data_IF_537597472745
#
_entry.id   IF_537597472745
#
_cell.length_a   1.000
_cell.length_b   1.000
_cell.length_c   1.000
_cell.angle_alpha   90.00
_cell.angle_beta   90.00
_cell.angle_gamma   90.00
#
_symmetry.space_group_name_H-M   'P 1'
#
loop_
_entity.id
_entity.type
_entity.pdbx_description
1 polymer ?
#
# COMPACT_ATOMS: atom_id res chain seq x y z
N UNK A 1 7.44 2.33 17.93
CA UNK A 1 8.05 1.63 17.20
C UNK A 1 7.77 0.43 16.72
N UNK A 2 7.56 0.10 15.58
CA UNK A 2 7.38 -1.19 14.65
C UNK A 2 8.74 -1.75 14.21
N UNK A 3 9.78 -2.24 14.08
CA UNK A 3 11.17 -2.59 13.52
C UNK A 3 10.59 -4.17 12.60
N UNK A 4 10.12 -3.67 11.65
CA UNK A 4 10.44 -4.94 10.98
C UNK A 4 11.45 -5.16 9.68
N UNK A 5 11.87 -6.72 9.91
CA UNK A 5 13.23 -6.90 8.77
C UNK A 5 11.89 -7.88 7.85
N UNK A 6 12.21 -6.75 6.47
CA UNK A 6 12.31 -7.68 5.13
C UNK A 6 12.96 -8.16 4.57
N UNK A 7 13.17 -8.82 3.66
CA UNK A 7 14.16 -9.38 2.73
C UNK A 7 13.49 -9.35 1.04
N UNK A 8 14.16 -8.84 0.38
CA UNK A 8 13.89 -8.80 -1.82
C UNK A 8 14.05 -10.33 -1.81
N UNK A 9 12.94 -10.60 -2.28
CA UNK A 9 12.93 -12.58 -2.74
C UNK A 9 12.97 -12.12 -4.09
N UNK A 10 13.90 -12.82 -4.84
CA UNK A 10 13.72 -13.08 -6.59
C UNK A 10 12.30 -13.81 -6.72
N UNK A 11 11.90 -13.30 -7.36
CA UNK A 11 9.97 -13.80 -7.61
C UNK A 11 10.21 -15.10 -8.33
N UNK A 12 11.23 -15.09 -9.17
CA UNK A 12 11.02 -15.95 -10.01
C UNK A 12 12.12 -17.48 -9.61
N UNK A 13 12.85 -17.25 -8.43
CA UNK A 13 13.37 -18.30 -7.64
C UNK A 13 12.90 -18.84 -6.61
N UNK A 14 12.32 -17.49 -6.40
CA UNK A 14 12.10 -17.42 -4.81
C UNK A 14 12.93 -17.34 -3.51
N UNK A 15 14.25 -16.68 -4.12
CA UNK A 15 15.62 -16.85 -2.88
C UNK A 15 15.81 -15.57 -2.76
N UNK A 16 15.86 -15.58 -1.23
CA UNK A 16 16.39 -14.06 -0.97
C UNK A 16 17.72 -13.58 -2.17
N UNK A 17 18.13 -12.40 -1.95
CA UNK A 17 18.99 -11.81 -3.15
C UNK A 17 20.06 -11.31 -1.69
N UNK A 18 21.35 -11.90 -2.54
CA UNK A 18 22.11 -10.91 -1.21
C UNK A 18 22.53 -9.71 -1.13
N UNK A 19 22.47 -9.02 -0.22
CA UNK A 19 22.39 -7.52 0.68
C UNK A 19 21.15 -7.31 0.88
N UNK A 20 19.93 -8.17 0.44
CA UNK A 20 18.45 -7.56 0.55
C UNK A 20 17.82 -7.79 1.82
N UNK A 21 18.51 -8.10 3.14
CA UNK A 21 17.71 -7.66 4.09
C UNK A 21 18.01 -6.03 4.54
N UNK A 22 16.89 -5.67 4.62
CA UNK A 22 16.58 -4.28 5.14
C UNK A 22 15.28 -4.60 6.42
N UNK A 23 15.74 -3.32 7.13
CA UNK A 23 14.85 -2.75 8.32
C UNK A 23 13.95 -1.70 7.70
N UNK A 24 12.79 -1.92 8.51
CA UNK A 24 11.77 -0.66 8.07
C UNK A 24 11.72 -0.47 9.55
N UNK A 25 11.29 0.73 10.27
CA UNK A 25 10.75 1.14 11.41
C UNK A 25 9.38 2.12 11.08
N UNK A 26 8.18 1.37 11.10
CA UNK A 26 6.92 2.50 10.82
C UNK A 26 6.49 2.63 12.03
N UNK A 27 5.81 4.14 11.85
CA UNK A 27 4.49 4.27 12.75
C UNK A 27 3.76 3.70 12.69
N UNK A 28 3.45 2.94 13.52
CA UNK A 28 1.40 2.57 13.90
C UNK A 28 0.79 2.95 12.81
N UNK A 29 -0.06 2.15 11.67
CA UNK A 29 -1.44 3.04 11.08
C UNK A 29 -1.95 3.98 12.04
N UNK A 30 -2.92 4.85 11.37
CA UNK A 30 -3.21 6.20 12.56
C UNK A 30 -2.56 7.00 12.92
N UNK A 31 -1.21 6.88 13.54
CA UNK A 31 -0.38 7.88 13.96
C UNK A 31 -0.72 9.07 13.12
N UNK A 32 -1.07 9.98 14.48
CA UNK A 32 -0.98 11.24 14.24
C UNK A 32 0.33 12.41 14.44
N UNK A 33 0.08 13.26 13.45
CA UNK A 33 1.86 14.25 13.63
C UNK A 33 1.25 15.51 13.29
N UNK A 34 1.38 16.57 14.03
CA UNK A 34 1.61 18.04 13.50
C UNK A 34 2.49 18.46 12.83
N UNK A 35 2.56 18.91 11.23
CA UNK A 35 3.39 19.36 10.22
C UNK A 35 3.14 21.20 10.97
N UNK A 36 4.62 21.95 11.03
CA UNK A 36 5.01 22.89 11.07
C UNK A 36 5.68 23.16 9.51
N UNK A 37 5.25 24.04 8.61
CA UNK A 37 5.85 24.38 7.37
C UNK A 37 6.28 25.64 7.33
N UNK A 38 7.54 26.23 7.13
CA UNK A 38 7.69 27.76 6.97
C UNK A 38 7.99 27.47 5.70
N UNK A 39 7.25 28.71 5.08
CA UNK A 39 7.31 29.51 3.93
C UNK A 39 8.22 30.81 3.77
N UNK A 40 9.39 31.11 3.54
CA UNK A 40 9.67 32.45 3.42
C UNK A 40 9.25 33.28 1.96
N UNK A 41 8.38 34.61 2.22
CA UNK A 41 8.01 35.14 0.64
C UNK A 41 8.69 36.00 0.89
N UNK A 42 8.31 37.20 -0.51
CA UNK A 42 8.41 38.48 -0.03
C UNK A 42 6.75 39.23 -0.52
N UNK A 43 6.71 40.44 0.48
CA UNK A 43 5.45 41.17 0.46
C UNK A 43 4.36 41.07 -0.81
N UNK A 44 5.72 41.00 -2.20
CA UNK A 44 5.20 41.38 -3.67
C UNK A 44 4.37 40.13 -4.25
N UNK A 45 4.78 39.14 -3.55
CA UNK A 45 4.05 37.50 -3.95
C UNK A 45 3.20 37.31 -2.98
N UNK A 46 2.40 37.55 -2.21
CA UNK A 46 1.50 37.09 -0.88
C UNK A 46 0.36 36.07 -2.00
N UNK A 47 -0.25 36.92 -3.17
CA UNK A 47 -1.29 35.32 -3.62
C UNK A 47 -0.81 34.47 -4.16
N UNK A 48 0.54 34.40 -4.98
CA UNK A 48 1.69 33.09 -5.12
C UNK A 48 2.17 32.17 -3.72
N UNK A 49 2.15 32.84 -2.75
CA UNK A 49 2.83 32.26 -1.86
C UNK A 49 1.32 31.02 -1.29
N UNK A 50 -0.04 32.51 -0.88
CA UNK A 50 -1.16 31.74 -0.89
C UNK A 50 -1.25 30.34 -1.64
N UNK A 51 -1.22 30.72 -2.94
CA UNK A 51 -1.73 29.80 -4.01
C UNK A 51 -0.54 28.71 -3.70
N UNK A 52 0.22 28.09 -3.37
CA UNK A 52 1.23 27.48 -3.28
C UNK A 52 1.21 26.54 -2.02
N UNK A 53 1.04 27.13 -0.86
CA UNK A 53 0.23 26.60 0.54
C UNK A 53 -0.69 25.89 0.01
N UNK A 54 -2.09 26.62 -0.71
CA UNK A 54 -3.18 25.59 -0.84
C UNK A 54 -2.52 24.26 -2.21
N UNK A 55 -2.14 24.59 -3.25
CA UNK A 55 -1.32 23.56 -4.01
C UNK A 55 -0.37 21.77 -2.59
N UNK A 56 -0.10 22.58 -1.71
CA UNK A 56 0.64 22.09 -0.78
C UNK A 56 0.10 21.02 0.03
N UNK A 57 -0.82 21.90 0.71
CA UNK A 57 -2.30 21.22 1.59
C UNK A 57 -2.76 20.46 0.68
N UNK A 58 -3.20 20.44 -0.73
CA UNK A 58 -3.91 19.80 -1.77
C UNK A 58 -3.20 18.36 -1.61
N UNK A 59 -1.99 18.30 -1.18
CA UNK A 59 -1.54 16.50 -1.29
C UNK A 59 -2.00 15.81 -0.29
N UNK A 60 -2.22 16.66 0.88
CA UNK A 60 -3.05 15.54 2.07
C UNK A 60 -4.31 15.39 1.92
N UNK A 61 -5.03 15.70 0.99
CA UNK A 61 -6.15 15.56 0.72
C UNK A 61 -6.40 13.79 0.50
N UNK A 62 -7.38 13.27 1.17
CA UNK A 62 -7.30 11.64 1.03
C UNK A 62 -7.61 11.22 -0.56
N UNK A 63 -9.04 12.52 -0.80
CA UNK A 63 -9.26 12.02 -2.27
C UNK A 63 -8.17 12.35 -3.59
N UNK A 64 -6.68 13.07 -2.92
CA UNK A 64 -6.09 13.44 -3.63
C UNK A 64 -4.44 12.00 -3.43
N UNK A 65 -4.86 11.20 -2.92
CA UNK A 65 -3.55 10.30 -2.48
C UNK A 65 -3.25 10.32 -1.24
N UNK A 66 -3.48 11.51 -0.64
CA UNK A 66 -2.49 11.81 0.50
C UNK A 66 -0.65 12.50 -0.18
N UNK A 67 0.35 12.77 1.16
CA UNK A 67 1.44 12.79 0.92
C UNK A 67 1.93 11.81 1.31
N UNK A 68 3.08 11.47 0.69
CA UNK A 68 4.09 10.20 1.24
C UNK A 68 4.99 10.92 2.07
N UNK A 69 5.34 10.14 3.05
CA UNK A 69 6.86 11.22 3.49
C UNK A 69 7.65 9.72 4.43
N UNK A 70 8.99 9.74 4.32
CA UNK A 70 10.21 8.63 5.01
C UNK A 70 10.51 8.29 3.75
N UNK A 71 11.62 7.60 4.43
CA UNK A 71 12.60 7.27 3.75
C UNK A 71 12.29 5.97 2.38
N UNK A 72 11.23 5.40 2.56
CA UNK A 72 10.58 4.58 1.53
C UNK A 72 9.40 4.80 1.07
N UNK A 73 8.77 6.33 0.93
CA UNK A 73 7.84 7.25 0.04
C UNK A 73 7.52 6.47 -1.55
N UNK A 74 8.62 6.09 -2.18
CA UNK A 74 8.91 5.62 -3.67
C UNK A 74 8.56 3.81 -3.92
N UNK A 75 8.24 3.42 -2.35
CA UNK A 75 7.22 2.17 -2.37
C UNK A 75 5.80 2.71 -2.20
N UNK A 76 5.42 3.74 -1.78
CA UNK A 76 4.23 4.22 -1.38
C UNK A 76 3.86 3.96 0.06
N UNK A 77 4.66 3.98 0.67
CA UNK A 77 5.11 3.63 2.67
C UNK A 77 5.01 4.80 3.08
N UNK A 78 4.44 5.14 4.16
CA UNK A 78 4.35 6.69 4.97
C UNK A 78 3.58 7.33 4.51
N UNK A 79 2.01 7.23 3.38
CA UNK A 79 0.88 8.21 3.52
C UNK A 79 0.59 9.03 4.62
N UNK A 80 0.69 10.01 4.68
CA UNK A 80 0.13 11.12 5.25
C UNK A 80 -1.17 11.86 4.62
N UNK A 81 -2.40 11.85 5.31
CA UNK A 81 -3.45 12.63 5.00
C UNK A 81 -4.12 13.71 6.09
N UNK A 82 -4.68 14.46 5.75
CA UNK A 82 -5.50 15.51 6.51
C UNK A 82 -6.24 14.49 7.61
N UNK A 83 -6.67 15.04 8.91
CA UNK A 83 -7.63 14.22 10.05
C UNK A 83 -8.90 14.49 9.00
N UNK A 84 -10.34 14.04 9.08
CA UNK A 84 -11.38 14.35 8.58
C UNK A 84 -11.83 15.84 9.28
N UNK A 85 -12.32 16.62 8.29
CA UNK A 85 -12.77 17.94 9.49
C UNK A 85 -11.62 18.80 9.64
N UNK A 86 -10.04 18.53 9.62
CA UNK A 86 -8.66 18.97 9.62
C UNK A 86 -8.86 19.91 8.27
N UNK A 87 -7.62 20.93 8.27
CA UNK A 87 -7.53 21.94 7.24
C UNK A 87 -6.21 22.18 7.70
N UNK A 88 -5.23 22.61 6.76
CA UNK A 88 -4.35 23.37 6.46
C UNK A 88 -4.78 24.77 7.20
N UNK A 89 -3.49 25.33 7.98
CA UNK A 89 -3.80 26.68 8.68
C UNK A 89 -2.59 27.51 8.44
N UNK A 90 -2.55 28.79 8.01
CA UNK A 90 -1.29 29.40 7.75
C UNK A 90 -1.73 31.12 9.08
N UNK A 91 -0.34 31.27 9.15
CA UNK A 91 -0.57 32.85 9.53
C UNK A 91 0.94 33.22 8.92
N UNK A 92 0.44 34.58 8.15
CA UNK A 92 1.68 35.48 7.75
C UNK A 92 2.34 36.23 8.86
N UNK A 93 3.31 36.31 8.81
CA UNK A 93 4.38 37.30 9.67
C UNK A 93 5.20 38.28 8.85
N UNK A 94 5.18 39.65 9.23
CA UNK A 94 5.65 40.59 8.32
C UNK A 94 6.79 41.30 9.09
N UNK A 95 8.01 40.68 8.90
CA UNK A 95 9.24 41.03 9.46
C UNK A 95 9.69 42.57 9.28
N UNK A 96 9.15 43.48 8.52
CA UNK A 96 8.78 45.00 8.65
C UNK A 96 8.52 45.75 10.21
N UNK A 97 7.85 44.98 11.08
CA UNK A 97 7.17 45.22 11.78
C UNK A 97 7.41 44.95 12.94
N UNK A 98 8.15 45.31 14.15
CA UNK A 98 9.07 44.93 15.06
C UNK A 98 7.65 43.64 16.02
N UNK A 99 6.70 44.10 15.99
CA UNK A 99 5.77 43.61 16.65
C UNK A 99 5.06 41.93 16.03
N UNK A 100 5.41 42.15 14.73
CA UNK A 100 4.72 40.96 13.82
C UNK A 100 5.94 40.08 13.75
N UNK A 101 7.67 40.72 13.80
CA UNK A 101 8.79 39.94 14.38
C UNK A 101 8.87 39.52 15.80
N UNK A 102 8.56 39.93 16.63
CA UNK A 102 8.32 39.49 18.22
C UNK A 102 7.62 38.21 18.26
N UNK A 103 6.38 38.54 17.37
CA UNK A 103 5.46 37.16 17.63
C UNK A 103 5.59 36.22 17.24
N UNK A 104 6.22 36.14 15.81
CA UNK A 104 6.84 35.26 14.90
C UNK A 104 8.27 34.38 16.20
N UNK A 105 8.97 35.48 17.10
CA UNK A 105 9.95 34.58 17.31
C UNK A 105 9.59 33.94 18.69
N UNK A 106 8.43 34.46 19.33
CA UNK A 106 7.90 33.84 20.92
C UNK A 106 6.56 32.69 19.88
N UNK A 107 6.29 32.20 18.74
CA UNK A 107 5.98 31.36 18.34
C UNK A 107 6.88 30.85 17.70
N UNK A 108 8.10 30.66 17.49
CA UNK A 108 8.89 29.66 16.83
C UNK A 108 9.40 28.97 18.37
N UNK A 109 9.82 29.89 19.33
CA UNK A 109 10.35 29.51 20.41
C UNK A 109 9.74 28.79 21.54
N UNK A 110 8.15 28.83 20.94
CA UNK A 110 7.11 28.35 21.95
C UNK A 110 6.21 26.87 21.36
N UNK A 111 6.85 26.62 19.72
CA UNK A 111 6.73 25.47 18.55
C UNK A 111 6.02 24.45 19.02
N UNK A 112 7.06 23.83 20.07
CA UNK A 112 7.44 22.55 20.59
C UNK A 112 6.06 22.40 21.19
N UNK A 113 5.34 23.34 22.00
CA UNK A 113 4.51 22.55 23.15
C UNK A 113 3.22 22.96 22.68
N UNK A 114 2.61 21.88 22.00
CA UNK A 114 0.90 21.79 21.67
C UNK A 114 0.74 22.79 20.69
N UNK A 115 1.12 22.94 19.47
CA UNK A 115 1.17 24.37 18.67
C UNK A 115 -0.53 24.36 17.76
N UNK A 116 -1.10 23.03 18.01
CA UNK A 116 -2.82 23.14 16.82
C UNK A 116 -3.46 23.72 18.09
N UNK A 117 -3.12 23.82 19.71
CA UNK A 117 -4.08 24.82 19.88
C UNK A 117 -3.95 26.28 19.59
N UNK A 118 -2.51 26.54 19.45
CA UNK A 118 -2.24 28.36 19.17
C UNK A 118 -2.96 28.70 17.96
N UNK A 119 -2.98 27.57 17.15
CA UNK A 119 -3.29 27.50 15.13
C UNK A 119 -4.47 27.87 15.00
N UNK A 120 -5.67 27.53 15.89
CA UNK A 120 -6.88 27.67 15.53
C UNK A 120 -7.44 28.67 15.28
N UNK A 121 -7.18 29.68 15.56
CA UNK A 121 -6.83 31.29 15.00
C UNK A 121 -7.09 31.76 13.52
N UNK A 122 -5.91 30.91 13.42
CA UNK A 122 -5.05 30.87 11.94
C UNK A 122 -6.05 31.13 10.85
N UNK A 123 -5.35 31.56 9.66
CA UNK A 123 -6.50 31.64 8.47
C UNK A 123 -6.64 30.49 7.96
N UNK A 124 -7.94 29.58 7.63
CA UNK A 124 -8.07 28.39 6.75
C UNK A 124 -6.89 28.51 5.59
N UNK A 125 -6.48 27.31 5.25
CA UNK A 125 -6.09 27.57 3.51
C UNK A 125 -7.47 26.95 3.24
N UNK A 126 -7.51 27.89 1.89
CA UNK A 126 -8.51 27.68 1.13
C UNK A 126 -8.42 26.64 -0.34
N UNK A 127 -8.08 25.24 -0.14
CA UNK A 127 -8.22 24.39 -1.75
C UNK A 127 -8.91 24.42 -2.49
N UNK A 128 -8.41 24.91 -3.60
CA UNK A 128 -9.00 25.05 -4.62
C UNK A 128 -10.27 23.48 -4.66
N UNK A 129 -11.07 23.91 -5.03
CA UNK A 129 -11.55 22.55 -5.36
C UNK A 129 -11.65 22.31 -7.10
N UNK A 130 -10.74 21.92 -7.08
CA UNK A 130 -9.74 21.32 -8.44
C UNK A 130 -10.90 20.19 -8.55
N UNK A 131 -11.99 20.19 -9.78
CA UNK A 131 -12.48 18.65 -10.02
C UNK A 131 -11.67 17.86 -9.98
N UNK A 132 -12.13 16.86 -8.42
CA UNK A 132 -11.75 16.33 -7.77
C UNK A 132 -11.57 14.63 -8.02
N UNK A 133 -12.58 14.09 -9.08
CA UNK A 133 -12.93 13.31 -9.55
C UNK A 133 -12.50 12.68 -10.67
N UNK A 134 -11.76 13.50 -12.03
CA UNK A 134 -12.02 12.52 -13.60
C UNK A 134 -10.91 12.21 -13.80
N UNK A 135 -9.66 12.28 -12.76
CA UNK A 135 -8.82 11.58 -12.99
C UNK A 135 -8.27 10.47 -12.23
N UNK A 136 -9.27 9.67 -11.17
CA UNK A 136 -8.54 8.91 -10.09
C UNK A 136 -9.76 7.90 -10.32
N UNK A 137 -9.45 6.24 -10.14
CA UNK A 137 -10.33 5.30 -9.43
C UNK A 137 -10.26 5.41 -7.98
N UNK A 138 -10.90 5.15 -7.58
CA UNK A 138 -10.86 4.77 -5.72
C UNK A 138 -11.79 3.86 -5.99
N UNK A 139 -11.67 2.27 -5.21
CA UNK A 139 -12.61 1.23 -5.27
C UNK A 139 -12.19 0.90 -3.84
N UNK A 140 -13.41 0.70 -2.93
CA UNK A 140 -13.49 -0.07 -1.80
C UNK A 140 -14.64 -0.87 -1.67
N UNK A 141 -13.76 -2.02 -0.82
CA UNK A 141 -14.78 -3.28 -0.77
C UNK A 141 -14.04 -3.96 0.57
N UNK A 142 -14.71 -4.94 0.58
CA UNK A 142 -14.72 -5.61 2.46
C UNK A 142 -14.59 -7.27 2.02
N UNK A 143 -13.45 -8.06 2.91
CA UNK A 143 -12.98 -9.09 2.72
C UNK A 143 -13.25 -10.22 3.65
N UNK A 144 -13.74 -11.20 3.78
CA UNK A 144 -14.35 -12.22 4.63
C UNK A 144 -13.61 -13.72 4.59
N UNK A 145 -13.29 -14.02 5.62
CA UNK A 145 -12.76 -15.52 5.47
C UNK A 145 -14.24 -16.47 4.96
N UNK A 146 -14.37 -17.05 4.00
CA UNK A 146 -15.64 -17.43 3.79
C UNK A 146 -15.46 -19.22 4.58
N UNK A 147 -16.62 -19.63 5.23
CA UNK A 147 -17.10 -20.99 6.09
C UNK A 147 -15.97 -21.76 5.28
N UNK A 148 -15.18 -22.81 6.09
CA UNK A 148 -14.09 -23.61 6.35
C UNK A 148 -12.74 -23.32 5.79
N UNK A 149 -12.86 -22.29 5.25
CA UNK A 149 -11.15 -21.40 4.71
C UNK A 149 -11.10 -20.90 5.91
N UNK A 150 -9.34 -20.46 5.64
CA UNK A 150 -8.79 -19.66 6.82
C UNK A 150 -7.35 -19.03 6.14
N UNK A 151 -6.85 -18.07 6.57
CA UNK A 151 -5.53 -17.23 6.57
C UNK A 151 -4.66 -17.70 7.51
N UNK A 152 -3.33 -18.07 6.92
CA UNK A 152 -1.98 -18.26 7.07
C UNK A 152 -1.70 -16.69 8.16
N UNK A 153 -1.27 -16.90 9.29
CA UNK A 153 -0.93 -15.82 10.04
C UNK A 153 0.55 -16.37 10.00
N UNK A 154 1.41 -14.99 10.41
CA UNK A 154 2.76 -14.94 10.31
C UNK A 154 3.03 -13.78 10.42
N UNK A 155 4.71 -13.34 11.24
CA UNK A 155 5.26 -11.97 11.24
C UNK A 155 5.98 -11.99 9.92
N UNK A 156 5.39 -12.41 8.52
CA UNK A 156 6.06 -11.86 7.78
C UNK A 156 5.60 -11.45 6.69
N UNK A 157 5.81 -10.59 5.56
CA UNK A 157 4.98 -10.17 4.28
C UNK A 157 4.13 -11.15 3.78
N UNK A 158 2.94 -10.81 3.25
CA UNK A 158 1.38 -11.23 2.66
C UNK A 158 0.95 -12.46 3.22
N UNK A 159 0.88 -11.62 4.72
CA UNK A 159 0.03 -12.56 5.72
C UNK A 159 -0.83 -11.79 6.57
N UNK A 160 -1.98 -12.05 6.88
CA UNK A 160 -2.70 -11.12 8.47
C UNK A 160 -1.15 -11.50 9.32
N UNK A 161 -1.47 -10.08 10.25
CA UNK A 161 -0.41 -9.72 11.23
C UNK A 161 -1.33 -8.95 12.43
N UNK A 162 -0.85 -9.58 13.97
CA UNK A 162 -1.09 -8.86 15.29
C UNK A 162 -0.72 -7.26 14.87
N UNK A 163 -1.34 -6.31 15.22
CA UNK A 163 -0.76 -5.09 15.25
C UNK A 163 -1.33 -4.19 16.49
N UNK A 164 -0.69 -3.22 16.89
CA UNK A 164 -1.12 -1.93 17.78
C UNK A 164 -1.46 -1.49 16.90
N UNK A 165 -2.63 -1.12 16.85
CA UNK A 165 -3.18 0.51 16.63
C UNK A 165 -2.45 1.67 17.12
N UNK A 166 -3.10 3.12 16.57
CA UNK A 166 -2.62 4.27 17.54
C UNK A 166 -3.04 4.61 19.16
N UNK A 167 -4.03 4.00 19.64
CA UNK A 167 -4.28 3.55 20.83
C UNK A 167 -4.06 2.43 21.78
N UNK A 168 -2.99 1.22 21.11
CA UNK A 168 -2.50 0.67 21.43
C UNK A 168 -3.02 -0.46 21.43
N UNK A 169 -4.97 -0.51 21.27
CA UNK A 169 -5.38 -1.87 21.32
C UNK A 169 -4.72 -2.68 19.67
N UNK A 170 -4.94 -3.97 20.55
CA UNK A 170 -4.79 -5.03 19.58
C UNK A 170 -5.77 -5.11 18.28
N UNK A 171 -4.85 -4.89 17.41
CA UNK A 171 -5.79 -5.75 15.64
C UNK A 171 -4.98 -6.26 14.74
N UNK A 172 -6.00 -7.01 14.09
CA UNK A 172 -5.64 -8.02 12.90
C UNK A 172 -5.44 -7.06 11.22
N UNK A 173 -3.91 -6.84 11.17
CA UNK A 173 -3.97 -6.44 10.01
C UNK A 173 -3.58 -6.95 8.34
N UNK A 174 -4.51 -6.98 7.70
CA UNK A 174 -4.30 -7.27 6.15
C UNK A 174 -3.29 -6.53 5.66
N UNK A 175 -1.99 -6.38 5.24
CA UNK A 175 -1.24 -5.23 4.76
C UNK A 175 -1.50 -5.08 3.36
N UNK A 176 -1.77 -4.08 2.73
CA UNK A 176 -2.02 -3.58 1.39
C UNK A 176 -0.83 -3.68 0.44
N UNK A 177 0.19 -4.01 1.03
CA UNK A 177 1.37 -5.05 0.69
C UNK A 177 0.37 -6.11 -0.33
N UNK A 178 0.48 -6.96 0.56
CA UNK A 178 -0.18 -8.60 0.13
C UNK A 178 -1.66 -8.21 -1.01
N UNK A 179 -2.12 -7.55 -0.85
CA UNK A 179 -3.12 -7.30 -2.18
C UNK A 179 -2.61 -6.92 -2.88
N UNK A 180 -1.71 -5.38 -3.27
CA UNK A 180 -0.86 -5.28 -4.12
C UNK A 180 -0.02 -6.05 -5.13
N UNK A 181 0.70 -6.85 -4.30
CA UNK A 181 1.76 -8.19 -4.45
C UNK A 181 0.91 -9.03 -5.34
N UNK A 182 -0.44 -9.27 -4.90
CA UNK A 182 -1.57 -10.36 -5.60
C UNK A 182 -1.62 -9.98 -6.91
N UNK A 183 -2.40 -8.62 -6.55
CA UNK A 183 -3.12 -7.96 -8.16
C UNK A 183 -1.77 -7.48 -8.79
N UNK A 184 -0.37 -7.17 -8.60
CA UNK A 184 0.46 -7.27 -9.35
C UNK A 184 0.65 -8.32 -9.98
N UNK A 185 1.09 -9.54 -9.66
CA UNK A 185 1.09 -10.84 -10.20
C UNK A 185 -0.02 -11.49 -10.98
N UNK A 186 -1.29 -11.37 -10.62
CA UNK A 186 -2.67 -11.37 -11.54
C UNK A 186 -2.44 -10.99 -12.83
N UNK A 187 -2.36 -9.58 -12.69
CA UNK A 187 -2.35 -8.20 -13.60
C UNK A 187 -1.23 -8.76 -14.53
N UNK A 188 -0.22 -8.97 -14.10
CA UNK A 188 0.87 -10.11 -15.26
C UNK A 188 0.53 -10.37 -16.19
N UNK A 189 -0.33 -11.73 -15.82
CA UNK A 189 -0.58 -12.57 -16.68
C UNK A 189 -1.72 -12.48 -17.53
N UNK A 190 -2.97 -11.20 -17.07
CA UNK A 190 -3.57 -10.55 -17.83
C UNK A 190 -3.30 -9.85 -18.52
N UNK A 191 -2.29 -8.98 -18.52
CA UNK A 191 -1.67 -7.99 -19.75
C UNK A 191 -0.73 -9.30 -20.60
N UNK A 192 0.22 -10.08 -20.15
CA UNK A 192 0.81 -10.61 -21.11
C UNK A 192 0.06 -11.75 -22.26
N UNK A 193 -1.67 -11.99 -21.22
CA UNK A 193 -2.22 -12.93 -22.40
C UNK A 193 -2.86 -12.18 -23.41
N UNK A 194 -3.24 -10.63 -22.88
CA UNK A 194 -3.81 -9.79 -24.43
C UNK A 194 -2.34 -9.00 -25.42
N UNK A 195 -1.07 -9.89 -24.80
CA UNK A 195 -0.43 -9.36 -25.89
C UNK A 195 0.73 -8.44 -25.64
N UNK A 196 0.43 -7.39 -24.18
CA UNK A 196 0.94 -6.30 -23.51
C UNK A 196 2.83 -7.22 -23.15
N UNK A 197 3.57 -6.07 -23.63
CA UNK A 197 4.99 -6.18 -22.97
C UNK A 197 5.04 -6.56 -21.85
N UNK A 198 5.45 -7.52 -20.91
CA UNK A 198 5.78 -7.44 -19.51
C UNK A 198 7.19 -8.53 -19.29
N UNK A 199 7.98 -7.03 -18.57
CA UNK A 199 9.56 -7.29 -18.55
C UNK A 199 9.63 -8.03 -17.56
N UNK A 200 8.92 -8.51 -16.88
CA UNK A 200 8.69 -9.25 -14.91
C UNK A 200 8.20 -10.30 -16.35
N UNK A 201 9.22 -11.71 -17.25
CA UNK A 201 8.62 -12.54 -17.28
C UNK A 201 9.41 -13.82 -17.17
N UNK A 202 9.19 -14.66 -17.25
CA UNK A 202 10.02 -15.98 -16.88
C UNK A 202 11.33 -16.12 -18.05
N UNK A 203 10.85 -15.92 -19.50
CA UNK A 203 11.34 -15.80 -20.45
C UNK A 203 12.51 -14.86 -20.65
N UNK A 204 11.96 -13.84 -20.16
CA UNK A 204 13.42 -12.68 -20.05
C UNK A 204 14.11 -13.04 -18.87
N UNK A 205 13.71 -13.55 -17.90
CA UNK A 205 14.89 -13.51 -16.71
C UNK A 205 15.40 -14.90 -17.47
N UNK A 206 15.38 -15.96 -17.86
CA UNK A 206 15.99 -16.84 -18.53
C UNK A 206 17.10 -16.44 -19.80
N UNK A 207 16.65 -15.60 -20.04
CA UNK A 207 17.65 -15.15 -21.22
C UNK A 207 18.62 -14.03 -20.91
N UNK A 208 18.50 -13.69 -19.71
CA UNK A 208 19.36 -12.92 -19.00
C UNK A 208 20.52 -13.47 -18.54
N UNK A 209 19.82 -14.74 -17.90
CA UNK A 209 20.66 -15.71 -17.16
C UNK A 209 21.98 -16.30 -18.26
N UNK A 210 21.04 -16.73 -19.40
CA UNK A 210 22.13 -17.32 -20.33
C UNK A 210 23.35 -16.42 -20.96
N UNK A 211 22.40 -14.84 -20.97
CA UNK A 211 23.69 -13.73 -21.03
C UNK A 211 24.92 -13.57 -19.86
N UNK A 212 24.87 -14.40 -18.76
CA UNK A 212 25.94 -14.71 -17.90
C UNK A 212 26.20 -12.84 -17.13
N UNK A 213 24.62 -12.33 -17.17
CA UNK A 213 24.55 -11.59 -16.59
C UNK A 213 24.21 -11.98 -14.76
N UNK A 214 25.84 -11.52 -13.76
CA UNK A 214 25.33 -11.35 -12.51
C UNK A 214 23.89 -10.59 -12.24
N UNK A 215 22.84 -11.24 -11.29
CA UNK A 215 21.53 -10.34 -10.74
C UNK A 215 21.84 -9.92 -9.31
N UNK A 216 22.12 -8.57 -9.55
CA UNK A 216 22.21 -7.81 -7.90
C UNK A 216 20.88 -7.58 -7.89
N UNK A 217 20.20 -7.33 -6.80
CA UNK A 217 19.03 -6.54 -6.74
C UNK A 217 18.71 -5.34 -7.52
N UNK A 218 19.63 -4.77 -7.48
CA UNK A 218 19.76 -2.98 -8.59
C UNK A 218 18.80 -3.54 -9.98
N UNK A 219 19.36 -4.31 -10.55
CA UNK A 219 19.00 -5.25 -11.84
C UNK A 219 17.59 -5.56 -11.82
N UNK A 220 17.11 -6.34 -10.98
CA UNK A 220 15.53 -6.53 -10.64
C UNK A 220 14.81 -5.07 -10.13
N UNK A 221 15.30 -4.49 -9.47
CA UNK A 221 14.69 -2.82 -9.31
C UNK A 221 14.62 -2.31 -10.77
N UNK A 222 15.57 -2.43 -11.71
CA UNK A 222 15.85 -1.73 -13.15
C UNK A 222 15.29 -2.26 -14.10
N UNK A 223 14.33 -3.07 -14.14
CA UNK A 223 13.49 -3.65 -15.02
C UNK A 223 14.59 -4.97 -15.83
N UNK A 224 15.69 -5.27 -15.43
CA UNK A 224 17.02 -5.87 -16.02
C UNK A 224 17.87 -4.51 -16.88
N UNK A 225 17.32 -3.37 -16.83
CA UNK A 225 18.48 -2.73 -17.25
C UNK A 225 19.55 -2.38 -17.07
N UNK A 226 20.74 -2.31 -17.25
CA UNK A 226 22.42 -2.25 -17.05
C UNK A 226 22.37 -0.92 -16.89
N UNK A 227 23.04 -0.88 -15.75
CA UNK A 227 23.56 0.43 -14.74
C UNK A 227 24.37 1.31 -15.91
N UNK A 228 24.95 0.64 -17.25
CA UNK A 228 25.30 2.25 -17.70
C UNK A 228 24.02 2.64 -18.67
N UNK A 229 23.14 2.02 -18.78
CA UNK A 229 21.78 2.35 -19.86
C UNK A 229 20.85 3.06 -18.61
N UNK A 230 21.15 3.28 -17.41
CA UNK A 230 20.44 3.79 -16.61
C UNK A 230 19.64 4.97 -16.58
N UNK A 231 21.14 6.19 -17.13
CA UNK A 231 20.92 7.79 -16.93
C UNK A 231 20.14 7.83 -18.25
N UNK A 232 20.30 7.34 -19.14
CA UNK A 232 19.94 7.61 -20.90
C UNK A 232 18.62 7.15 -21.15
N UNK A 233 18.24 5.67 -19.97
CA UNK A 233 17.36 5.26 -20.36
C UNK A 233 15.84 5.98 -18.97
N UNK A 234 16.33 6.55 -18.29
CA UNK A 234 15.83 7.27 -17.28
C UNK A 234 14.58 8.23 -17.84
N UNK A 235 14.76 8.94 -18.87
CA UNK A 235 13.89 10.10 -19.34
C UNK A 235 13.06 9.37 -20.63
N UNK A 236 13.43 7.90 -21.55
CA UNK A 236 13.08 7.76 -22.55
C UNK A 236 12.15 6.72 -21.83
N UNK A 237 12.45 6.38 -20.63
CA UNK A 237 11.59 5.20 -19.58
C UNK A 237 10.60 6.12 -19.01
N UNK A 238 10.73 6.99 -18.57
CA UNK A 238 9.61 8.03 -18.19
C UNK A 238 7.88 7.98 -19.15
N UNK A 239 8.65 8.28 -20.59
CA UNK A 239 7.88 8.74 -21.33
C UNK A 239 7.11 7.66 -21.99
N UNK A 240 7.82 6.65 -22.14
CA UNK A 240 6.95 5.34 -23.11
C UNK A 240 7.00 3.96 -21.85
N UNK A 241 6.98 3.96 -20.83
CA UNK A 241 6.76 2.90 -19.78
C UNK A 241 5.34 2.71 -20.16
N UNK A 242 4.30 3.98 -19.90
CA UNK A 242 3.16 4.15 -19.92
C UNK A 242 2.64 2.55 -21.08
N UNK A 243 2.78 2.99 -22.10
CA UNK A 243 2.53 1.83 -22.93
C UNK A 243 3.45 0.91 -23.14
N UNK A 244 4.54 0.78 -23.18
CA UNK A 244 5.70 -0.57 -22.97
C UNK A 244 5.48 -1.33 -22.11
N UNK A 245 5.53 -0.72 -20.56
CA UNK A 245 5.19 -1.17 -19.36
C UNK A 245 4.23 -1.30 -18.74
N UNK A 246 2.54 -1.25 -19.52
CA UNK A 246 1.70 -0.74 -18.46
C UNK A 246 1.72 -1.40 -16.84
N UNK A 247 1.90 -2.47 -16.43
CA UNK A 247 1.89 -3.32 -15.09
C UNK A 247 3.14 -2.59 -14.50
N UNK A 248 4.51 -2.30 -14.54
CA UNK A 248 4.99 -1.54 -14.40
C UNK A 248 5.30 -0.08 -13.98
N UNK A 249 4.32 0.55 -15.15
CA UNK A 249 3.36 1.91 -14.53
C UNK A 249 2.68 1.75 -13.56
N UNK A 250 1.72 1.01 -13.50
CA UNK A 250 0.88 0.94 -12.56
C UNK A 250 1.20 0.64 -11.48
N UNK A 251 1.97 -0.25 -10.76
CA UNK A 251 2.30 -0.79 -9.76
C UNK A 251 3.64 -0.47 -9.25
N UNK A 252 4.56 0.28 -10.12
CA UNK A 252 6.01 0.70 -9.43
C UNK A 252 6.60 -0.10 -10.02
N UNK A 253 7.99 0.40 -9.72
CA UNK A 253 9.22 -0.31 -9.79
C UNK A 253 10.24 0.21 -8.88
N UNK A 254 11.92 -0.61 -8.40
CA UNK A 254 12.85 0.52 -7.41
C UNK A 254 12.84 1.56 -7.47
N UNK A 255 12.58 2.31 -8.52
CA UNK A 255 13.21 3.94 -9.12
C UNK A 255 11.61 4.45 -9.49
N UNK A 256 10.47 3.94 -9.80
CA UNK A 256 9.27 4.27 -10.25
C UNK A 256 8.07 4.09 -8.84
N UNK A 257 7.60 5.63 -8.57
CA UNK A 257 6.47 4.85 -7.75
C UNK A 257 5.55 4.62 -8.99
N UNK A 258 4.38 3.44 -8.25
CA UNK A 258 3.56 3.44 -8.81
C UNK A 258 2.34 4.28 -9.00
N UNK A 259 1.07 4.42 -9.55
CA UNK A 259 0.40 4.51 -9.75
C UNK A 259 -0.90 3.95 -8.72
N UNK A 260 -0.76 3.06 -8.85
CA UNK A 260 -2.13 1.81 -7.63
C UNK A 260 -1.16 2.05 -5.93
N UNK A 261 -2.47 2.31 -5.29
CA UNK A 261 -2.01 2.42 -3.73
C UNK A 261 -3.51 1.26 -3.19
N UNK A 262 -2.71 0.45 -2.66
CA UNK A 262 -4.19 -0.27 -1.36
C UNK A 262 -3.61 -0.16 0.21
N UNK A 263 -4.29 0.54 0.67
CA UNK A 263 -4.80 0.95 2.09
C UNK A 263 -4.58 -0.77 2.92
N UNK A 264 -3.69 -0.63 4.15
CA UNK A 264 -3.89 -1.82 4.88
C UNK A 264 -5.41 -2.16 5.65
N UNK A 265 -5.58 -3.55 5.70
CA UNK A 265 -6.68 -3.14 6.48
C UNK A 265 -6.91 -3.70 7.86
N UNK A 266 -7.26 -3.12 8.77
CA UNK A 266 -7.83 -3.40 10.23
C UNK A 266 -8.71 -3.81 10.67
N UNK A 267 -8.64 -4.86 11.38
CA UNK A 267 -9.89 -5.52 12.24
C UNK A 267 -9.44 -5.37 13.67
N UNK A 268 -10.61 -4.85 15.04
CA UNK A 268 -10.19 -4.78 16.02
C UNK A 268 -10.09 -6.21 16.72
N UNK A 269 -9.06 -6.53 17.37
CA UNK A 269 -9.39 -8.51 17.93
C UNK A 269 -10.61 -8.61 18.71
N UNK A 270 -11.87 -9.60 18.70
CA UNK A 270 -12.77 -9.09 19.27
C UNK A 270 -13.01 -9.17 20.75
N UNK A 271 -11.66 -9.75 21.38
CA UNK A 271 -11.07 -9.91 22.87
C UNK A 271 -9.63 -10.42 23.09
N UNK A 272 -9.34 -9.31 23.76
CA UNK A 272 -7.93 -9.62 24.52
C UNK A 272 -8.24 -10.64 25.25
N UNK A 273 -8.00 -12.04 25.73
CA UNK A 273 -8.41 -12.93 26.81
C UNK A 273 -6.59 -13.02 27.43
N UNK A 274 -7.11 -12.64 28.66
CA UNK A 274 -5.85 -12.58 29.71
C UNK A 274 -5.07 -13.45 29.26
N UNK A 275 -5.29 -14.53 28.96
CA UNK A 275 -4.62 -15.97 28.87
C UNK A 275 -3.89 -16.23 27.17
N UNK A 276 -3.66 -15.38 27.19
CA UNK A 276 -3.09 -15.24 24.77
C UNK A 276 -4.07 -15.99 24.10
N UNK A 277 -4.92 -16.93 24.48
CA UNK A 277 -5.78 -18.03 23.50
C UNK A 277 -6.75 -16.56 22.89
N UNK A 278 -6.75 -15.72 21.61
CA UNK A 278 -7.77 -15.23 20.84
C UNK A 278 -8.95 -15.86 21.03
N UNK A 279 -10.08 -15.39 21.45
CA UNK A 279 -11.20 -16.66 21.11
C UNK A 279 -12.07 -16.48 20.18
N UNK A 280 -11.22 -17.90 19.76
CA UNK A 280 -11.95 -18.31 18.38
C UNK A 280 -12.00 -17.76 16.75
N UNK A 281 -11.03 -16.76 16.84
CA UNK A 281 -10.71 -16.10 15.70
C UNK A 281 -9.48 -17.06 14.84
N UNK A 282 -8.32 -17.43 16.23
CA UNK A 282 -7.57 -18.25 15.45
C UNK A 282 -7.41 -19.57 15.82
N UNK A 283 -6.70 -20.70 15.12
CA UNK A 283 -6.45 -22.19 15.34
C UNK A 283 -5.55 -22.34 15.02
N UNK A 284 -4.62 -23.18 15.80
CA UNK A 284 -3.39 -23.56 16.06
C UNK A 284 -3.91 -25.06 15.37
N UNK A 285 -3.29 -25.15 13.94
CA UNK A 285 -2.96 -26.47 13.23
C UNK A 285 -1.58 -26.84 13.31
N UNK A 286 -1.55 -28.46 13.34
CA UNK A 286 -0.32 -28.62 13.50
C UNK A 286 -0.19 -29.80 12.08
N UNK A 287 0.65 -29.31 11.48
CA UNK A 287 1.14 -30.70 9.94
C UNK A 287 1.85 -31.00 10.03
N UNK A 288 2.10 -32.17 8.73
CA UNK A 288 3.25 -33.63 8.70
C UNK A 288 3.51 -32.98 6.97
N UNK A 289 4.75 -32.71 6.78
CA UNK A 289 5.23 -33.10 5.40
C UNK A 289 5.21 -34.82 5.39
N UNK A 290 4.46 -35.10 3.99
CA UNK A 290 4.21 -36.46 3.43
C UNK A 290 4.85 -36.33 2.28
N UNK A 291 5.95 -37.55 2.42
CA UNK A 291 6.83 -37.75 1.65
C UNK A 291 5.93 -38.00 0.15
N UNK A 292 6.21 -37.67 -1.15
CA UNK A 292 5.46 -38.12 -2.03
C UNK A 292 5.46 -39.63 -2.75
N UNK A 293 6.58 -40.28 -2.29
CA UNK A 293 7.23 -41.48 -3.07
C UNK A 293 6.69 -42.38 -2.16
N UNK A 294 6.85 -42.39 -0.80
CA UNK A 294 6.70 -43.13 0.19
C UNK A 294 5.45 -43.27 0.91
N UNK A 295 5.03 -41.94 0.69
CA UNK A 295 3.42 -41.83 1.84
C UNK A 295 3.67 -41.77 3.22
N UNK A 296 5.40 -41.76 3.50
CA UNK A 296 5.05 -41.74 5.17
C UNK A 296 5.58 -40.29 5.82
N UNK A 297 5.10 -40.05 6.73
CA UNK A 297 5.54 -38.78 7.13
C UNK A 297 7.53 -38.74 7.54
N UNK A 298 8.15 -37.23 6.33
CA UNK A 298 9.15 -37.25 6.48
C UNK A 298 9.98 -37.13 8.16
N UNK A 299 10.60 -37.32 8.43
CA UNK A 299 11.32 -37.20 9.29
C UNK A 299 11.89 -35.75 10.05
N UNK A 300 11.32 -35.49 11.17
CA UNK A 300 11.71 -33.92 11.67
C UNK A 300 11.14 -33.04 10.87
N UNK A 301 10.34 -33.57 9.79
CA UNK A 301 9.06 -32.40 9.56
C UNK A 301 7.97 -32.03 9.55
N UNK A 302 7.25 -32.65 10.97
CA UNK A 302 6.68 -31.87 12.00
C UNK A 302 6.53 -30.31 11.61
N UNK A 303 5.56 -29.27 11.30
CA UNK A 303 5.56 -27.80 11.69
C UNK A 303 3.86 -27.30 11.95
N UNK A 304 3.92 -26.59 12.49
CA UNK A 304 2.75 -25.52 13.03
C UNK A 304 2.64 -24.47 12.52
N UNK A 305 1.12 -23.79 12.35
CA UNK A 305 0.74 -22.74 11.76
C UNK A 305 -0.18 -22.30 12.95
N UNK A 306 -0.44 -21.03 13.13
CA UNK A 306 -1.68 -20.60 13.17
C UNK A 306 -2.44 -19.56 12.23
N UNK A 307 -3.76 -19.81 12.15
CA UNK A 307 -4.56 -19.47 10.91
C UNK A 307 -5.78 -18.58 12.26
N UNK A 308 -6.11 -17.34 11.04
CA UNK A 308 -7.07 -16.86 11.15
C UNK A 308 -8.32 -17.93 10.63
N UNK A 309 -9.60 -17.77 10.74
CA UNK A 309 -10.60 -18.18 10.66
C UNK A 309 -11.83 -17.77 10.31
N UNK A 310 -12.59 -18.80 9.84
CA UNK A 310 -14.19 -17.74 9.10
C UNK A 310 -14.81 -17.72 10.81
N UNK A 311 -14.17 -17.27 11.88
CA UNK A 311 -14.95 -17.02 13.06
C UNK A 311 -14.44 -15.91 13.55
N UNK A 312 -13.67 -15.17 12.40
CA UNK A 312 -13.56 -13.65 12.80
C UNK A 312 -14.69 -13.03 12.01
N UNK A 313 -15.50 -12.42 12.94
CA UNK A 313 -17.16 -12.24 12.92
C UNK A 313 -17.00 -10.78 11.60
N UNK A 314 -15.95 -10.03 12.12
CA UNK A 314 -15.43 -8.74 11.25
C UNK A 314 -14.88 -9.11 9.81
N UNK A 315 -15.05 -8.39 8.75
CA UNK A 315 -14.50 -7.98 7.37
C UNK A 315 -13.31 -7.61 7.31
N UNK A 316 -12.60 -7.48 6.47
CA UNK A 316 -11.40 -6.34 6.43
C UNK A 316 -11.78 -5.88 5.32
N UNK A 317 -12.07 -4.17 5.86
CA UNK A 317 -12.36 -2.99 4.86
C UNK A 317 -11.06 -2.63 3.99
N UNK A 318 -10.87 -2.83 2.45
CA UNK A 318 -9.58 -2.49 1.97
C UNK A 318 -10.69 -1.38 1.13
N UNK A 319 -9.22 -0.48 0.96
CA UNK A 319 -9.32 0.77 -0.52
C UNK A 319 -8.21 0.72 -1.55
N UNK A 320 -8.30 0.68 -2.39
CA UNK A 320 -7.15 0.72 -3.19
C UNK A 320 -7.96 2.19 -4.04
N UNK A 321 -6.53 2.67 -4.69
CA UNK A 321 -6.97 4.04 -5.71
C UNK A 321 -5.43 3.45 -6.82
N UNK A 322 -5.91 4.67 -7.80
CA UNK A 322 -5.07 4.70 -9.27
C UNK A 322 -5.45 5.97 -9.23
N UNK A 323 -3.96 6.51 -9.39
CA UNK A 323 -4.04 7.64 -10.04
C UNK A 323 -4.00 8.22 -11.43
N UNK A 324 -4.40 8.51 -12.29
CA UNK A 324 -4.42 8.56 -13.71
C UNK A 324 -4.53 7.60 -14.31
N UNK A 325 -6.14 6.57 -14.30
CA UNK A 325 -6.13 5.03 -14.40
C UNK A 325 -6.28 5.36 -15.88
N UNK A 326 -6.20 4.58 -16.71
CA UNK A 326 -6.49 3.75 -18.19
C UNK A 326 -7.74 2.53 -18.05
N UNK A 327 -8.25 2.63 -19.11
CA UNK A 327 -9.64 1.76 -19.08
C UNK A 327 -9.16 0.15 -18.92
N UNK A 328 -7.76 0.05 -19.68
CA UNK A 328 -7.43 -1.70 -19.61
C UNK A 328 -6.78 -1.92 -18.22
N UNK A 329 -5.97 -0.77 -17.63
CA UNK A 329 -6.06 -1.05 -16.16
C UNK A 329 -7.30 -1.22 -15.28
N UNK A 330 -8.05 -0.45 -15.26
CA UNK A 330 -9.62 -0.47 -14.73
C UNK A 330 -10.07 -2.38 -14.89
N UNK A 331 -10.11 -2.51 -16.19
CA UNK A 331 -10.77 -3.76 -16.86
C UNK A 331 -9.87 -5.06 -16.54
N UNK A 332 -8.42 -5.13 -15.85
CA UNK A 332 -7.70 -5.72 -15.10
C UNK A 332 -7.98 -5.72 -13.55
N UNK A 333 -8.15 -4.79 -12.90
CA UNK A 333 -8.27 -4.64 -11.66
C UNK A 333 -9.66 -5.61 -11.25
N UNK A 334 -10.64 -4.80 -12.18
CA UNK A 334 -12.28 -5.50 -11.67
C UNK A 334 -12.12 -6.75 -12.07
N UNK A 335 -11.41 -7.88 -13.35
CA UNK A 335 -11.68 -9.06 -13.11
C UNK A 335 -10.57 -9.57 -12.06
N UNK A 336 -9.20 -9.06 -11.85
CA UNK A 336 -8.70 -9.34 -10.53
C UNK A 336 -9.28 -9.71 -9.18
N UNK A 337 -10.02 -8.39 -9.03
CA UNK A 337 -11.57 -8.91 -8.03
C UNK A 337 -12.03 -9.68 -7.93
N UNK A 338 -12.61 -10.23 -9.05
CA UNK A 338 -13.38 -11.06 -9.42
C UNK A 338 -12.76 -12.29 -8.98
N UNK A 339 -11.52 -12.29 -9.39
CA UNK A 339 -10.68 -13.54 -9.74
C UNK A 339 -10.37 -13.98 -8.25
N UNK A 340 -10.21 -12.94 -6.92
CA UNK A 340 -10.43 -12.72 -5.70
C UNK A 340 -11.60 -13.17 -5.24
N UNK A 341 -12.02 -12.67 -5.25
CA UNK A 341 -13.85 -13.66 -4.61
C UNK A 341 -14.19 -15.20 -5.03
N UNK A 342 -14.19 -15.27 -6.49
CA UNK A 342 -14.13 -16.38 -6.79
C UNK A 342 -12.82 -17.70 -5.75
N UNK A 343 -12.34 -17.16 -5.28
CA UNK A 343 -10.64 -17.73 -5.06
C UNK A 343 -10.01 -18.50 -5.88
N UNK A 344 -10.14 -17.94 -7.12
CA UNK A 344 -8.90 -18.17 -8.00
C UNK A 344 -7.81 -17.67 -7.62
N UNK A 345 -7.77 -16.64 -6.82
CA UNK A 345 -6.47 -15.97 -6.62
C UNK A 345 -7.05 -16.25 -4.64
N UNK A 346 -5.45 -16.95 -4.22
CA UNK A 346 -5.60 -16.86 -2.76
C UNK A 346 -4.66 -15.93 -1.68
N UNK A 347 -5.03 -15.68 -0.72
CA UNK A 347 -3.82 -14.67 0.15
C UNK A 347 -3.11 -15.71 1.32
N UNK A 348 -1.68 -14.83 1.36
CA UNK A 348 -0.80 -15.80 2.43
C UNK A 348 0.57 -16.26 1.45
N UNK A 349 1.22 -16.75 2.04
CA UNK A 349 2.65 -17.02 1.91
C UNK A 349 2.68 -18.67 1.48
N UNK A 350 3.26 -18.89 0.37
CA UNK A 350 3.75 -20.14 0.28
C UNK A 350 2.37 -21.03 -0.60
N UNK A 351 2.48 -22.64 -0.35
CA UNK A 351 1.04 -23.41 -0.14
C UNK A 351 0.55 -23.51 0.59
N UNK A 352 0.03 -22.48 1.76
CA UNK A 352 -0.49 -22.17 3.14
C UNK A 352 -1.46 -20.85 2.04
N UNK A 353 -1.96 -20.77 1.20
CA UNK A 353 -2.56 -20.13 0.63
C UNK A 353 -4.51 -19.86 1.22
N UNK A 354 -5.09 -18.96 1.42
CA UNK A 354 -6.08 -18.85 2.46
C UNK A 354 -7.06 -18.15 1.53
N UNK A 355 -8.32 -18.81 0.92
CA UNK A 355 -9.58 -18.18 0.63
C UNK A 355 -9.90 -17.00 1.27
N UNK A 356 -10.11 -15.86 0.43
CA UNK A 356 -11.40 -14.65 0.66
C UNK A 356 -12.29 -14.47 0.09
N UNK A 357 -13.52 -13.93 0.67
CA UNK A 357 -14.26 -13.12 -0.51
C UNK A 357 -14.72 -12.49 -0.36
N UNK A 358 -15.60 -11.67 -1.22
CA UNK A 358 -16.66 -10.03 -1.33
C UNK A 358 -17.87 -10.69 -0.35
N UNK A 359 -17.79 -9.55 0.79
CA UNK A 359 -19.15 -9.50 1.34
C UNK A 359 -20.76 -8.56 0.83
N UNK A 360 -19.82 -7.94 0.09
CA UNK A 360 -20.51 -6.76 -0.78
C UNK A 360 -20.05 -6.43 -2.07
N UNK A 361 -21.15 -5.84 -2.83
CA UNK A 361 -20.45 -5.01 -3.91
C UNK A 361 -19.32 -3.93 -3.92
N UNK A 362 -18.30 -4.06 -4.41
CA UNK A 362 -17.29 -3.28 -4.63
C UNK A 362 -18.00 -1.40 -4.16
N UNK A 363 -18.08 -0.40 -3.54
CA UNK A 363 -18.25 0.56 -3.70
C UNK A 363 -16.62 1.52 -4.29
N UNK A 364 -17.23 2.07 -5.44
CA UNK A 364 -16.45 2.80 -6.91
C UNK A 364 -16.60 4.21 -6.90
N UNK A 365 -15.56 4.99 -6.77
CA UNK A 365 -16.00 6.20 -7.44
C UNK A 365 -14.66 6.84 -8.61
N UNK A 366 -15.43 7.72 -9.50
CA UNK A 366 -13.71 8.28 -10.29
C UNK A 366 -14.64 7.74 -11.96
N UNK A 367 -13.11 7.75 -12.27
CA UNK A 367 -12.85 7.26 -14.18
C UNK A 367 -12.81 5.47 -13.84
N UNK A 368 -14.01 5.05 -14.66
CA UNK A 368 -14.12 3.68 -14.97
C UNK A 368 -14.98 3.11 -13.49
N UNK A 369 -15.25 3.61 -12.79
CA UNK A 369 -16.10 2.83 -11.44
C UNK A 369 -17.09 2.42 -12.01
N UNK A 370 -18.06 2.13 -12.50
CA UNK A 370 -18.87 1.42 -13.25
C UNK A 370 -18.72 0.26 -13.91
N UNK A 371 -17.05 -0.31 -13.43
CA UNK A 371 -16.63 -1.79 -14.24
C UNK A 371 -16.68 -2.13 -12.86
N UNK A 372 -16.44 -2.00 -11.78
CA UNK A 372 -16.72 -2.01 -10.28
C UNK A 372 -18.00 -2.45 -9.32
N UNK A 373 -19.17 -1.35 -9.89
CA UNK A 373 -20.52 -1.47 -9.68
C UNK A 373 -21.09 -2.82 -9.64
N UNK A 374 -20.57 -3.33 -10.96
CA UNK A 374 -21.37 -5.10 -11.84
C UNK A 374 -20.81 -6.02 -10.93
N UNK A 375 -19.84 -5.43 -9.88
CA UNK A 375 -19.23 -6.97 -9.44
C UNK A 375 -20.18 -7.43 -8.35
N UNK A 376 -21.05 -8.69 -9.01
CA UNK A 376 -21.65 -9.37 -7.32
C UNK A 376 -20.62 -10.30 -6.60
N UNK A 377 -21.08 -10.12 -6.06
CA UNK A 377 -20.72 -11.37 -4.90
C UNK A 377 -20.50 -12.77 -5.09
N UNK A 378 -19.70 -13.87 -5.05
CA UNK A 378 -19.95 -14.44 -5.70
C UNK A 378 -20.91 -15.59 -4.30
N UNK A 379 -21.76 -15.77 -4.01
CA UNK A 379 -22.79 -16.91 -3.23
C UNK A 379 -22.28 -18.00 -3.48
N UNK A 380 -21.87 -18.18 -2.28
CA UNK A 380 -21.45 -20.18 -1.95
C UNK A 380 -23.04 -20.65 -1.75
N UNK A 381 -23.60 -21.37 -1.74
CA UNK A 381 -24.72 -22.12 -1.57
C UNK A 381 -24.08 -22.75 0.00
N UNK A 382 -25.18 -22.39 1.13
CA UNK A 382 -24.86 -22.03 2.09
C UNK A 382 -24.59 -23.63 2.72
#
# INVERSE_FOLDING_TARGET
>A
EDTRTHHMRNRHTNTVLDGALFSLESCPPGTLAEVLLWLEGSSENKERDEAFLAHLAGFFIPERGGFLVGGNAARGIGRAIFQPDENARFKAFEFRNAASLGEYLDFRQNANDHFSQKVKAWKKVSIPENKTSSDRLTVQFELKIPRGQDLLIADGDMVPQRVRDQEGKLCWRLPGSTLRGLFRSWITRLAAREGKDVVDMHSKYRDSLSSGTSYDGDSLAWLFVKKLERQKEKETLRREIPEKYPVQYLFGTGFQRGRIHFSDALIPVSSESALGNLAGEENYRTHVRIDPITGGAVPGALFSNTVLTSQLARSFSVTFFVENPQEHEAKWLAKTLQALDFGLLRLGSSKASGRVQLVGAPAASGVFSELFTNIQPFETEE
#
